data_IF_794940244023
#
_entry.id   IF_794940244023
#
_cell.length_a   1.000
_cell.length_b   1.000
_cell.length_c   1.000
_cell.angle_alpha   90.00
_cell.angle_beta   90.00
_cell.angle_gamma   90.00
#
_symmetry.space_group_name_H-M   'P 1'
#
loop_
_entity.id
_entity.type
_entity.pdbx_description
1 polymer ?
#
# COMPACT_ATOMS: atom_id res chain seq x y z
N UNK A 1 13.58 8.63 -5.27
CA UNK A 1 12.86 8.99 -4.42
C UNK A 1 14.62 9.92 -4.21
N UNK A 2 15.84 9.88 -4.27
CA UNK A 2 17.19 10.57 -4.06
C UNK A 2 17.32 11.94 -4.45
N UNK A 3 16.79 11.92 -5.64
CA UNK A 3 16.20 13.24 -6.12
C UNK A 3 15.07 14.21 -5.23
N UNK A 4 14.74 13.45 -4.63
CA UNK A 4 13.06 14.15 -3.92
C UNK A 4 14.65 14.64 -2.45
N UNK A 5 15.38 14.34 -2.42
CA UNK A 5 16.32 14.78 -1.01
C UNK A 5 15.75 13.70 0.13
N UNK A 6 15.25 13.13 -0.47
CA UNK A 6 15.25 11.60 0.85
C UNK A 6 16.46 10.73 0.71
N UNK A 7 16.51 10.22 2.40
CA UNK A 7 17.35 9.51 2.52
C UNK A 7 16.73 8.10 1.91
N UNK A 8 17.11 7.13 1.32
CA UNK A 8 16.99 6.04 1.29
C UNK A 8 17.51 4.25 1.77
N UNK A 9 16.86 3.65 2.54
CA UNK A 9 17.53 2.65 3.04
C UNK A 9 16.89 1.27 2.61
N UNK A 10 17.56 0.19 2.19
CA UNK A 10 17.15 -0.81 1.46
C UNK A 10 17.00 -2.16 2.82
N UNK A 11 15.58 -2.65 1.99
CA UNK A 11 16.10 -3.78 3.27
C UNK A 11 16.82 -5.11 2.87
N UNK A 12 17.24 -5.44 4.19
CA UNK A 12 18.15 -6.83 4.00
C UNK A 12 17.96 -7.58 3.13
N UNK A 13 16.64 -7.92 2.89
CA UNK A 13 16.28 -9.09 1.98
C UNK A 13 15.74 -8.49 0.99
N UNK A 14 15.50 -7.43 0.51
CA UNK A 14 14.60 -7.03 -0.66
C UNK A 14 15.06 -7.41 -2.02
N UNK A 15 16.04 -7.86 -2.05
CA UNK A 15 16.64 -8.88 -3.12
C UNK A 15 16.62 -10.16 -3.10
N UNK A 16 16.22 -11.15 -2.44
CA UNK A 16 15.78 -12.42 -2.00
C UNK A 16 14.73 -12.51 -2.99
N UNK A 17 14.51 -14.28 -3.12
CA UNK A 17 14.08 -15.09 -4.15
C UNK A 17 13.33 -16.92 -3.24
N UNK A 18 12.21 -16.68 -2.98
CA UNK A 18 12.17 -18.12 -2.21
C UNK A 18 10.86 -18.57 -3.26
N UNK A 19 10.99 -19.73 -4.12
CA UNK A 19 9.92 -19.90 -5.23
C UNK A 19 9.51 -18.19 -5.63
N UNK A 20 8.34 -18.30 -5.79
CA UNK A 20 7.60 -16.96 -6.73
C UNK A 20 7.59 -16.37 -5.35
N UNK A 21 8.01 -16.39 -4.48
CA UNK A 21 8.14 -15.23 -3.31
C UNK A 21 9.59 -14.06 -3.48
N UNK A 22 9.07 -12.64 -2.88
CA UNK A 22 10.92 -11.99 -2.71
C UNK A 22 11.18 -12.31 -1.05
N UNK A 23 11.88 -13.63 -1.02
CA UNK A 23 12.01 -14.19 -0.15
C UNK A 23 11.38 -15.03 1.12
N UNK A 24 12.30 -15.72 1.84
CA UNK A 24 10.86 -16.27 3.42
C UNK A 24 9.98 -15.30 3.97
N UNK A 25 8.90 -16.35 4.40
CA UNK A 25 8.13 -15.43 5.10
C UNK A 25 9.14 -14.49 6.73
N UNK A 26 9.68 -15.41 6.89
CA UNK A 26 10.83 -14.81 7.95
C UNK A 26 11.86 -13.93 7.74
N UNK A 27 11.98 -13.48 6.25
CA UNK A 27 13.09 -12.52 5.60
C UNK A 27 11.84 -11.63 5.47
N UNK A 28 11.07 -11.35 4.70
CA UNK A 28 10.08 -10.77 4.43
C UNK A 28 9.45 -9.76 5.94
N UNK A 29 8.90 -10.63 6.39
CA UNK A 29 8.52 -10.16 8.05
C UNK A 29 10.04 -9.05 8.95
N UNK A 30 11.12 -10.02 8.70
CA UNK A 30 11.80 -9.42 9.35
C UNK A 30 12.27 -7.68 8.84
N UNK A 31 12.48 -7.87 7.44
CA UNK A 31 12.62 -6.39 6.35
C UNK A 31 11.46 -4.96 7.21
N UNK A 32 10.30 -5.90 7.06
CA UNK A 32 8.96 -5.07 7.52
C UNK A 32 9.27 -4.58 8.70
N UNK A 33 9.39 -5.65 10.19
CA UNK A 33 9.24 -4.98 11.04
C UNK A 33 10.32 -4.09 11.69
N UNK A 34 11.60 -4.72 11.00
CA UNK A 34 13.12 -3.84 11.15
C UNK A 34 12.68 -2.14 10.79
N UNK A 35 11.77 -2.16 9.59
CA UNK A 35 11.66 -0.77 9.35
C UNK A 35 10.25 0.10 10.02
N UNK A 36 9.67 -0.84 10.74
CA UNK A 36 8.55 -0.54 11.34
C UNK A 36 8.81 -0.18 12.69
N UNK A 37 10.09 -0.79 13.11
CA UNK A 37 10.96 -0.06 14.52
C UNK A 37 11.73 0.69 14.66
N UNK A 38 12.38 1.05 13.54
CA UNK A 38 13.28 2.10 13.84
C UNK A 38 13.39 3.52 13.73
N UNK A 39 12.76 4.27 14.75
CA UNK A 39 12.25 5.75 14.81
C UNK A 39 12.86 6.60 13.32
N UNK A 40 13.78 6.49 12.73
CA UNK A 40 14.26 7.20 11.60
C UNK A 40 13.59 6.93 10.66
N UNK A 41 13.10 5.81 10.69
CA UNK A 41 12.33 6.03 9.17
C UNK A 41 11.32 6.58 9.09
N UNK A 42 10.69 7.38 7.75
CA UNK A 42 9.20 7.92 8.19
C UNK A 42 8.29 7.25 7.53
N UNK A 43 9.03 6.64 6.09
CA UNK A 43 8.00 5.78 4.95
C UNK A 43 8.38 4.85 5.07
N UNK A 44 7.80 3.66 4.44
CA UNK A 44 8.09 2.48 4.43
C UNK A 44 7.38 2.16 2.72
N UNK A 45 8.03 1.89 1.66
CA UNK A 45 7.39 2.00 0.55
C UNK A 45 8.15 0.27 0.31
N UNK A 46 6.96 -0.20 -0.41
CA UNK A 46 6.97 -1.36 -0.76
C UNK A 46 7.91 -2.14 -2.06
N UNK A 47 8.48 -2.39 -2.67
CA UNK A 47 8.91 -2.70 -3.63
C UNK A 47 8.36 -3.15 -4.83
N UNK A 48 7.17 -4.06 -4.76
CA UNK A 48 6.40 -4.48 -5.77
C UNK A 48 5.21 -5.36 -4.86
N UNK A 49 4.64 -5.30 -5.17
CA UNK A 49 3.00 -6.15 -5.30
C UNK A 49 3.56 -7.84 -5.48
N UNK A 50 2.31 -8.86 -5.53
CA UNK A 50 2.38 -9.83 -6.09
C UNK A 50 1.33 -10.70 -5.30
N UNK A 51 2.00 -11.54 -4.20
CA UNK A 51 1.12 -12.49 -3.15
C UNK A 51 2.25 -12.74 -2.50
N UNK A 52 1.42 -12.69 -1.27
CA UNK A 52 2.25 -13.27 0.50
C UNK A 52 1.98 -12.23 1.53
N UNK A 53 1.93 -10.80 1.00
CA UNK A 53 1.66 -9.68 2.20
C UNK A 53 0.55 -10.69 3.27
N UNK A 54 -0.46 -11.15 2.88
CA UNK A 54 -1.28 -12.10 3.55
C UNK A 54 -0.44 -12.83 4.56
N UNK A 55 0.25 -13.35 4.70
CA UNK A 55 1.17 -14.28 5.44
C UNK A 55 1.58 -13.78 6.66
N UNK A 56 2.00 -12.57 6.69
CA UNK A 56 2.78 -11.59 7.70
C UNK A 56 1.73 -10.93 8.24
N UNK A 57 0.48 -10.57 8.22
CA UNK A 57 -0.36 -9.71 9.13
C UNK A 57 -0.72 -10.42 10.09
N UNK A 58 -0.45 -11.65 10.48
CA UNK A 58 -0.58 -12.64 12.25
C UNK A 58 0.61 -12.51 12.57
N UNK A 59 1.71 -11.51 12.67
CA UNK A 59 3.16 -11.73 12.93
C UNK A 59 3.54 -10.40 12.83
N UNK A 60 3.19 -9.51 12.66
CA UNK A 60 3.71 -7.59 12.81
C UNK A 60 3.24 -7.36 14.13
N UNK A 61 4.82 -7.37 14.99
CA UNK A 61 3.90 -6.22 16.19
C UNK A 61 4.24 -4.73 15.99
N UNK A 62 2.93 -4.14 16.78
CA UNK A 62 2.95 -2.78 16.41
C UNK A 62 3.60 -2.08 17.86
N UNK A 63 4.14 -2.42 18.80
CA UNK A 63 4.18 -1.95 19.87
C UNK A 63 5.40 -0.77 20.03
N UNK A 64 5.89 -0.99 19.06
CA UNK A 64 7.78 -0.02 18.95
C UNK A 64 6.45 1.09 17.72
N UNK A 65 5.52 0.67 16.87
CA UNK A 65 5.25 1.51 15.99
C UNK A 65 4.58 2.68 16.59
N UNK A 66 3.75 2.38 16.88
CA UNK A 66 2.62 3.21 17.97
C UNK A 66 3.19 4.92 18.77
N UNK A 67 4.92 4.15 19.06
CA UNK A 67 5.41 5.40 19.31
C UNK A 67 6.04 6.29 18.47
N UNK A 68 6.32 5.88 17.17
CA UNK A 68 6.93 6.82 15.57
C UNK A 68 6.09 5.69 14.72
N UNK A 69 4.99 6.24 14.14
CA UNK A 69 3.93 6.18 13.37
C UNK A 69 4.81 6.45 11.67
N UNK A 70 4.34 5.97 10.98
CA UNK A 70 5.11 5.95 9.81
C UNK A 70 4.24 5.69 8.61
N UNK A 71 4.80 6.47 7.15
CA UNK A 71 3.40 6.22 6.36
C UNK A 71 3.73 4.47 5.83
N UNK A 72 2.97 3.55 4.97
CA UNK A 72 2.66 1.98 4.95
C UNK A 72 2.56 2.63 3.39
N UNK A 73 3.43 2.73 1.79
CA UNK A 73 3.30 2.44 0.71
C UNK A 73 3.06 1.96 -0.22
N UNK A 74 2.03 1.26 -1.04
CA UNK A 74 1.88 0.36 -1.33
C UNK A 74 0.72 -0.06 -2.25
N UNK A 75 0.27 -0.49 -3.32
CA UNK A 75 -1.35 -1.41 -3.34
C UNK A 75 -0.81 -2.61 -4.07
N UNK A 76 -2.25 -3.21 -4.54
CA UNK A 76 -2.52 -4.49 -5.03
C UNK A 76 -2.29 -5.47 -3.66
N UNK A 77 -1.16 -6.39 -3.35
CA UNK A 77 -1.13 -7.07 -2.76
C UNK A 77 -0.99 -6.60 -1.16
N UNK A 78 -0.69 -5.69 -1.11
CA UNK A 78 0.01 -4.62 -0.37
C UNK A 78 -1.46 -4.29 0.71
N UNK A 79 -2.49 -4.33 0.00
CA UNK A 79 -4.35 -4.15 0.86
C UNK A 79 -4.14 -5.17 1.82
N UNK A 80 -3.55 -6.13 1.65
CA UNK A 80 -3.59 -6.91 3.25
C UNK A 80 -2.54 -6.74 3.77
N UNK A 81 -1.73 -5.84 3.72
CA UNK A 81 -1.18 -4.56 5.37
C UNK A 81 -2.13 -3.27 5.50
N UNK A 82 -2.46 -2.79 4.14
CA UNK A 82 -3.43 -1.23 4.51
C UNK A 82 -4.63 -1.62 5.40
N UNK A 83 -4.88 -3.04 5.47
CA UNK A 83 -6.44 -3.36 6.16
C UNK A 83 -5.66 -3.75 7.81
N UNK A 84 -4.23 -4.38 7.34
CA UNK A 84 -4.41 -4.51 9.15
C UNK A 84 -3.69 -3.07 10.09
N UNK A 85 -3.17 -1.89 9.24
CA UNK A 85 -2.42 -0.74 9.56
C UNK A 85 -4.22 0.18 10.14
N UNK A 86 -5.01 -0.03 8.80
CA UNK A 86 -6.32 0.36 9.37
C UNK A 86 -6.50 0.09 10.63
N UNK A 87 -6.67 -1.48 10.83
CA UNK A 87 -7.48 -2.66 12.05
C UNK A 87 -6.72 -1.93 12.96
N UNK A 88 -5.67 -1.42 13.48
CA UNK A 88 -4.86 -0.64 14.50
C UNK A 88 -5.04 0.47 14.43
N UNK A 89 -5.45 1.09 13.85
CA UNK A 89 -5.76 2.73 13.72
C UNK A 89 -5.04 3.66 12.99
N UNK A 90 -3.74 2.93 12.09
CA UNK A 90 -3.30 3.83 11.48
C UNK A 90 -3.60 3.96 10.43
N UNK A 91 -3.40 5.29 9.75
CA UNK A 91 -3.19 5.81 7.96
C UNK A 91 -2.33 4.92 7.03
N UNK A 92 -2.70 4.70 6.10
CA UNK A 92 -1.17 4.32 5.00
C UNK A 92 -1.72 5.38 3.72
N UNK A 93 -0.69 4.35 2.46
CA UNK A 93 -0.87 5.03 1.34
C UNK A 93 -1.15 4.45 0.19
N UNK A 94 -2.42 3.92 -0.49
CA UNK A 94 -2.64 3.43 -1.57
C UNK A 94 -2.08 4.15 -2.81
N UNK A 95 -0.66 3.66 -2.77
CA UNK A 95 0.57 4.53 -3.98
C UNK A 95 1.31 3.58 -4.49
N UNK A 96 2.25 4.18 -5.51
CA UNK A 96 3.16 3.74 -6.40
C UNK A 96 4.12 2.74 -5.70
N UNK A 97 4.85 1.56 -5.94
CA UNK A 97 5.50 1.26 -5.00
C UNK A 97 7.33 1.46 -6.52
N UNK A 98 8.76 1.15 -5.38
CA UNK A 98 9.43 1.63 -5.62
C UNK A 98 9.71 0.93 -7.51
N UNK A 99 9.14 -0.51 -7.43
CA UNK A 99 9.17 -0.18 -8.82
C UNK A 99 8.56 0.69 -10.16
N UNK A 100 7.60 0.85 -9.68
CA UNK A 100 6.99 1.45 -10.59
C UNK A 100 8.00 3.38 -10.90
N UNK A 101 8.13 3.64 -10.03
CA UNK A 101 9.46 5.07 -9.67
C UNK A 101 10.78 4.74 -10.30
N UNK A 102 10.82 2.99 -11.21
CA UNK A 102 12.07 2.92 -11.76
C UNK A 102 11.59 3.00 -13.55
N UNK A 103 10.08 2.79 -13.87
CA UNK A 103 9.57 2.39 -14.94
C UNK A 103 9.10 3.91 -15.62
N UNK A 104 8.22 4.24 -15.18
CA UNK A 104 7.06 5.47 -15.24
C UNK A 104 8.18 6.32 -15.51
N UNK A 105 7.82 7.72 -16.43
CA UNK A 105 8.52 8.83 -17.10
C UNK A 105 8.68 9.77 -15.30
N UNK A 106 9.63 10.50 -15.15
CA UNK A 106 10.15 11.09 -14.27
C UNK A 106 9.24 12.11 -13.92
N UNK A 107 8.10 12.69 -14.93
CA UNK A 107 7.11 13.26 -15.26
C UNK A 107 5.35 12.54 -14.28
N UNK A 108 5.68 11.75 -14.01
CA UNK A 108 4.36 10.71 -13.89
C UNK A 108 3.54 11.75 -12.46
N UNK A 109 2.05 11.60 -13.04
CA UNK A 109 1.42 12.14 -12.48
C UNK A 109 1.43 12.05 -10.62
N UNK A 110 1.44 10.45 -11.09
CA UNK A 110 1.12 9.70 -9.65
C UNK A 110 2.28 10.07 -8.47
N UNK A 111 3.38 9.59 -9.30
CA UNK A 111 4.71 10.40 -8.33
C UNK A 111 4.78 10.87 -8.16
N UNK A 112 4.17 12.52 -8.90
CA UNK A 112 4.33 13.84 -8.52
C UNK A 112 3.53 13.81 -6.88
N UNK A 113 2.38 13.24 -7.36
CA UNK A 113 1.23 13.46 -5.85
C UNK A 113 2.21 12.77 -4.72
N UNK A 114 2.93 11.39 -5.35
CA UNK A 114 3.37 10.58 -3.96
C UNK A 114 4.74 11.64 -3.05
N UNK A 115 5.45 12.39 -4.28
CA UNK A 115 6.45 13.04 -3.72
C UNK A 115 5.65 14.06 -2.89
N UNK A 116 5.47 15.26 -3.59
CA UNK A 116 3.95 15.89 -2.29
C UNK A 116 4.01 15.48 -1.19
N UNK A 117 3.32 14.18 -1.22
CA UNK A 117 2.65 13.88 0.30
C UNK A 117 3.97 13.47 1.45
N UNK A 118 4.87 13.15 0.30
CA UNK A 118 5.95 12.66 1.48
C UNK A 118 6.82 13.82 1.70
N UNK A 119 6.57 15.14 1.45
CA UNK A 119 7.32 16.41 1.61
C UNK A 119 6.09 16.82 2.84
N UNK A 120 5.16 16.40 2.79
CA UNK A 120 4.04 17.23 3.48
C UNK A 120 2.86 17.78 3.14
N UNK A 121 3.03 18.00 1.58
CA UNK A 121 2.04 18.50 0.76
C UNK A 121 0.70 17.87 0.68
N UNK A 122 -0.74 18.18 0.96
CA UNK A 122 -1.62 17.27 0.77
C UNK A 122 -2.64 17.24 -0.66
N UNK A 123 -2.26 16.72 -2.19
CA UNK A 123 -2.48 16.89 -3.14
C UNK A 123 -4.27 17.08 -3.46
N UNK A 124 -4.35 17.57 -4.17
CA UNK A 124 -6.66 17.84 -4.29
C UNK A 124 -6.37 16.93 -5.60
N UNK A 125 -7.23 16.21 -5.95
CA UNK A 125 -7.94 15.36 -6.84
C UNK A 125 -9.06 15.56 -6.73
N UNK A 126 -8.81 15.68 -8.95
CA UNK A 126 -10.67 16.13 -9.66
C UNK A 126 -10.01 14.68 -10.26
N UNK A 127 -11.70 14.02 -10.17
CA UNK A 127 -12.18 13.32 -11.21
C UNK A 127 -12.88 13.45 -12.47
N UNK A 128 -12.97 13.18 -13.49
CA UNK A 128 -13.70 13.02 -14.35
C UNK A 128 -14.98 12.96 -14.24
N UNK A 129 -15.89 13.83 -14.72
CA UNK A 129 -17.48 13.40 -14.49
C UNK A 129 -17.91 12.38 -15.57
N UNK A 130 -18.53 11.03 -14.39
CA UNK A 130 -19.00 10.22 -15.19
C UNK A 130 -20.31 9.83 -15.26
N UNK A 131 -21.08 9.11 -16.07
CA UNK A 131 -22.84 8.75 -16.39
C UNK A 131 -23.19 8.38 -14.92
N UNK A 132 -22.33 7.62 -14.30
CA UNK A 132 -22.52 6.60 -13.58
C UNK A 132 -22.17 7.39 -11.90
N UNK A 133 -21.69 8.10 -11.89
CA UNK A 133 -22.03 9.55 -10.67
C UNK A 133 -22.80 10.18 -10.41
N UNK A 134 -23.12 9.48 -8.76
CA UNK A 134 -23.98 10.10 -8.18
C UNK A 134 -23.55 11.68 -7.60
N UNK A 135 -24.32 12.66 -7.91
CA UNK A 135 -23.95 13.62 -6.91
C UNK A 135 -23.95 13.70 -5.19
N UNK A 136 -23.64 14.12 -4.58
CA UNK A 136 -23.29 14.32 -2.82
C UNK A 136 -21.97 14.91 -2.58
N UNK A 137 -22.21 14.96 -0.88
CA UNK A 137 -21.26 15.06 -0.52
C UNK A 137 -21.21 14.01 1.08
N UNK A 138 -20.21 13.24 1.25
CA UNK A 138 -19.80 12.37 2.16
C UNK A 138 -18.51 12.39 2.77
N UNK A 139 -18.52 12.17 4.28
CA UNK A 139 -17.47 11.87 5.28
C UNK A 139 -17.14 10.97 5.86
N UNK A 140 -16.30 10.32 5.75
CA UNK A 140 -16.00 8.83 6.82
C UNK A 140 -14.47 8.72 6.12
N UNK A 141 -14.10 7.40 6.82
CA UNK A 141 -13.05 6.19 6.66
C UNK A 141 -12.89 5.84 5.15
N UNK A 142 -11.92 6.77 4.43
CA UNK A 142 -11.29 5.78 3.30
C UNK A 142 -10.80 4.82 3.73
N UNK A 143 -11.68 3.10 3.07
CA UNK A 143 -11.03 1.94 3.20
C UNK A 143 -11.40 1.10 1.72
N UNK A 144 -10.66 0.12 1.38
CA UNK A 144 -10.41 -0.18 -0.05
C UNK A 144 -9.17 -1.00 -0.47
N UNK A 145 -9.14 -1.36 -1.94
CA UNK A 145 -7.93 -1.95 -2.51
C UNK A 145 -8.31 -2.80 -3.25
N UNK A 146 -7.18 -3.38 -3.09
CA UNK A 146 -7.27 -4.97 -4.10
C UNK A 146 -8.57 -5.83 -3.91
N UNK A 147 -9.34 -6.25 -4.38
CA UNK A 147 -11.44 -6.50 -4.38
C UNK A 147 -10.77 -8.08 -3.67
N UNK A 148 -9.67 -8.69 -4.35
CA UNK A 148 -10.05 -10.26 -4.13
C UNK A 148 -8.85 -10.35 -2.78
N UNK A 149 -7.74 -9.06 -2.42
CA UNK A 149 -6.95 -9.65 -1.22
C UNK A 149 -8.19 -9.16 0.11
N UNK A 150 -8.65 -8.06 -0.27
CA UNK A 150 -9.55 -7.62 0.43
C UNK A 150 -10.97 -8.47 1.18
N UNK A 151 -11.29 -9.37 0.10
CA UNK A 151 -12.24 -10.48 0.57
C UNK A 151 -11.34 -11.60 1.53
N UNK A 152 -10.20 -11.88 1.16
CA UNK A 152 -9.31 -13.02 2.07
C UNK A 152 -9.09 -11.90 3.53
N UNK A 153 -8.95 -10.63 3.02
CA UNK A 153 -9.13 -9.99 4.90
C UNK A 153 -10.34 -10.04 5.28
N UNK A 154 -11.32 -10.07 4.94
CA UNK A 154 -12.47 -10.13 5.22
C UNK A 154 -12.61 -11.60 5.92
N UNK A 155 -12.53 -12.63 5.14
CA UNK A 155 -12.71 -14.16 6.18
C UNK A 155 -12.03 -14.44 7.01
N UNK A 156 -10.31 -13.45 7.10
CA UNK A 156 -9.52 -13.39 8.57
C UNK A 156 -9.98 -12.69 9.24
N UNK A 157 -11.47 -11.85 9.12
CA UNK A 157 -11.72 -10.92 10.56
C UNK A 157 -11.06 -9.69 10.89
N UNK A 158 -10.18 -9.47 9.40
CA UNK A 158 -9.58 -8.44 9.66
C UNK A 158 -10.32 -6.70 9.55
N UNK A 159 -11.38 -7.22 9.02
CA UNK A 159 -12.21 -6.07 8.23
C UNK A 159 -13.41 -5.31 9.27
N UNK A 160 -13.24 -3.96 9.43
CA UNK A 160 -14.75 -3.49 9.37
C UNK A 160 -15.31 -3.08 10.92
N UNK A 161 -14.59 -1.97 11.60
CA UNK A 161 -15.46 -1.16 12.40
C UNK A 161 -16.58 -0.76 11.74
N UNK A 162 -17.61 -1.00 11.99
CA UNK A 162 -19.08 -0.56 11.60
C UNK A 162 -19.63 1.18 11.51
N UNK A 163 -18.74 2.42 11.34
CA UNK A 163 -19.16 3.20 11.38
C UNK A 163 -18.59 3.57 9.95
N UNK A 164 -19.31 4.54 9.19
CA UNK A 164 -19.85 5.35 7.98
C UNK A 164 -18.09 5.09 7.11
N UNK A 165 -18.40 4.08 6.33
CA UNK A 165 -17.22 3.65 5.58
C UNK A 165 -17.33 3.73 4.24
N UNK A 166 -16.00 4.58 3.73
CA UNK A 166 -16.32 4.88 1.96
C UNK A 166 -15.15 3.31 1.24
N UNK A 167 -15.98 2.54 0.72
CA UNK A 167 -15.20 1.33 0.65
C UNK A 167 -14.65 1.80 -1.01
N UNK A 168 -13.18 1.65 -1.97
CA UNK A 168 -13.13 2.08 -2.61
C UNK A 168 -12.26 0.92 -3.45
N UNK A 169 -13.16 -0.11 -3.68
CA UNK A 169 -13.13 -1.37 -4.26
C UNK A 169 -12.09 -1.10 -5.95
N UNK A 170 -11.16 -2.00 -5.88
CA UNK A 170 -10.25 -1.86 -7.35
C UNK A 170 -10.63 -3.51 -7.93
N UNK A 171 -11.80 -3.57 -8.85
CA UNK A 171 -10.89 -5.10 -9.85
C UNK A 171 -10.70 -5.25 -10.84
N UNK A 172 -9.10 -6.03 -10.68
CA UNK A 172 -8.47 -6.22 -11.84
C UNK A 172 -9.86 -7.21 -12.62
N UNK A 173 -10.34 -6.72 -14.13
CA UNK A 173 -10.87 -7.34 -14.87
C UNK A 173 -9.58 -8.21 -15.90
N UNK A 174 -9.53 -9.34 -15.39
CA UNK A 174 -8.84 -9.83 -16.79
C UNK A 174 -9.18 -9.79 -17.81
N UNK A 175 -8.54 -8.61 -18.56
CA UNK A 175 -8.66 -8.13 -20.07
C UNK A 175 -7.73 -9.52 -20.49
N UNK A 176 -8.40 -10.87 -21.09
CA UNK A 176 -7.84 -11.77 -22.61
C UNK A 176 -7.68 -10.33 -23.22
N UNK A 177 -6.62 -10.26 -23.25
CA UNK A 177 -6.42 -9.79 -24.78
C UNK A 177 -6.58 -11.02 -25.84
N UNK A 178 -7.45 -10.56 -26.76
CA UNK A 178 -7.38 -11.54 -27.90
C UNK A 178 -6.38 -12.35 -28.53
N UNK A 179 -5.89 -13.43 -28.55
CA UNK A 179 -5.06 -14.29 -29.11
C UNK A 179 -5.17 -13.90 -30.55
N UNK A 180 -4.41 -13.14 -31.22
CA UNK A 180 -5.05 -13.02 -32.96
C UNK A 180 -3.95 -11.71 -32.79
N UNK A 181 -2.80 -11.17 -33.38
CA UNK A 181 -2.34 -11.57 -34.52
C UNK A 181 -0.82 -11.58 -34.42
#
# INVERSE_FOLDING_TARGET
MESWGLKVAIGKHAGSSSGRYAGTIKQRLKDLQDAMDDPKVKAILCSRGGYGAVHLIDKIDFTAFCEHPKWLLGFSDITALHNLFQKNGYASLHSLMARHLTVEPEDDLCANYLKDILLGNIPSYMCEKHKLNKQGTAQGVLHGGNMAVATVCVALLMIFRRKALYCLLKMLANVRMPSNV
#
